data_IF_782425982807
#
_entry.id   IF_782425982807
#
_cell.length_a   1.000
_cell.length_b   1.000
_cell.length_c   1.000
_cell.angle_alpha   90.00
_cell.angle_beta   90.00
_cell.angle_gamma   90.00
#
_symmetry.space_group_name_H-M   'P 1'
#
loop_
_entity.id
_entity.type
_entity.pdbx_description
1 polymer ?
#
# COMPACT_ATOMS: atom_id res chain seq x y z
N UNK A 1 -54.16 -22.01 29.37
CA UNK A 1 -54.13 -23.52 29.53
C UNK A 1 -53.16 -23.83 28.61
N UNK A 2 -52.91 -24.89 28.85
CA UNK A 2 -51.96 -26.07 28.90
C UNK A 2 -50.88 -26.03 27.13
N UNK A 3 -49.99 -25.69 26.80
CA UNK A 3 -48.74 -27.16 27.41
C UNK A 3 -49.46 -28.84 26.63
N UNK A 4 -48.24 -28.47 25.58
CA UNK A 4 -47.56 -30.35 25.40
C UNK A 4 -46.41 -29.43 24.09
N UNK A 5 -45.17 -29.72 25.16
CA UNK A 5 -44.36 -31.13 25.38
C UNK A 5 -44.07 -31.96 24.07
N UNK A 6 -42.99 -32.32 23.46
CA UNK A 6 -42.60 -33.41 22.37
C UNK A 6 -40.82 -33.55 22.91
N UNK A 7 -40.09 -33.85 23.34
CA UNK A 7 -39.22 -33.97 23.62
C UNK A 7 -38.92 -35.63 22.50
N UNK A 8 -38.15 -35.31 21.51
CA UNK A 8 -37.27 -36.47 21.15
C UNK A 8 -35.65 -36.17 20.63
N UNK A 9 -35.08 -37.81 20.60
CA UNK A 9 -34.04 -38.00 21.91
C UNK A 9 -32.58 -38.52 20.77
N UNK A 10 -31.82 -38.23 21.47
CA UNK A 10 -30.08 -38.48 20.54
C UNK A 10 -30.03 -39.96 20.49
N UNK A 11 -29.78 -40.09 18.88
CA UNK A 11 -28.54 -41.30 18.89
C UNK A 11 -27.50 -40.95 18.28
N UNK A 12 -26.48 -41.90 18.66
CA UNK A 12 -25.22 -41.71 18.13
C UNK A 12 -24.76 -42.41 17.39
N UNK A 13 -24.34 -42.38 16.19
CA UNK A 13 -23.65 -43.43 14.83
C UNK A 13 -22.42 -42.82 14.70
N UNK A 14 -21.37 -43.44 15.22
CA UNK A 14 -19.34 -43.54 15.20
C UNK A 14 -19.19 -44.49 13.90
N UNK A 15 -19.21 -44.22 12.74
CA UNK A 15 -18.34 -44.97 11.55
C UNK A 15 -17.02 -44.36 11.49
N UNK A 16 -16.16 -45.63 12.02
CA UNK A 16 -14.79 -44.83 11.82
C UNK A 16 -14.61 -45.53 10.44
N UNK A 17 -14.24 -44.34 9.35
CA UNK A 17 -13.09 -44.80 8.50
C UNK A 17 -11.97 -44.58 8.90
N UNK A 18 -11.22 -45.53 8.71
CA UNK A 18 -9.50 -45.64 8.24
C UNK A 18 -8.82 -45.15 7.48
N UNK A 19 -8.09 -44.52 7.22
CA UNK A 19 -7.58 -44.03 6.13
C UNK A 19 -5.71 -44.42 6.06
N UNK A 20 -4.95 -45.08 5.45
CA UNK A 20 -4.09 -45.29 5.01
C UNK A 20 -2.84 -44.14 5.53
N UNK A 21 -1.59 -44.42 6.33
CA UNK A 21 -0.37 -43.44 6.19
C UNK A 21 0.15 -43.66 4.89
N UNK A 22 0.44 -42.64 3.78
CA UNK A 22 1.56 -42.98 3.04
C UNK A 22 2.66 -41.99 3.86
N UNK A 23 4.01 -42.69 3.65
CA UNK A 23 5.34 -41.84 4.60
C UNK A 23 5.71 -41.61 3.19
N UNK A 24 6.14 -40.82 2.69
CA UNK A 24 6.99 -40.26 1.33
C UNK A 24 8.51 -39.35 2.15
N UNK A 25 9.39 -40.72 2.29
CA UNK A 25 10.88 -39.55 2.81
C UNK A 25 11.55 -39.10 1.79
N UNK A 26 11.15 -37.80 1.61
CA UNK A 26 11.97 -37.23 0.46
C UNK A 26 13.72 -37.00 0.57
N UNK A 27 14.64 -37.44 -0.12
CA UNK A 27 16.35 -37.08 0.06
C UNK A 27 16.52 -36.10 -0.31
N UNK A 28 17.08 -35.01 -0.12
CA UNK A 28 18.13 -33.80 -1.07
C UNK A 28 19.09 -34.30 -2.23
N UNK A 29 18.89 -34.04 -3.30
CA UNK A 29 19.75 -33.94 -4.65
C UNK A 29 19.90 -33.07 -4.97
N UNK A 30 21.70 -32.27 -4.49
CA UNK A 30 22.42 -31.57 -5.16
C UNK A 30 22.57 -32.35 -6.71
N UNK A 31 23.05 -31.71 -8.27
CA UNK A 31 24.56 -31.18 -8.16
C UNK A 31 24.85 -30.09 -9.29
N UNK A 32 25.75 -29.81 -9.50
CA UNK A 32 26.81 -29.41 -10.49
C UNK A 32 26.17 -27.93 -10.68
N UNK A 33 27.08 -27.01 -10.38
CA UNK A 33 26.88 -25.66 -11.50
C UNK A 33 28.02 -25.73 -12.74
N UNK A 34 27.60 -25.47 -13.59
CA UNK A 34 28.43 -25.72 -14.96
C UNK A 34 29.01 -23.71 -15.06
N UNK A 35 30.41 -23.91 -15.08
CA UNK A 35 30.74 -22.55 -15.73
C UNK A 35 31.89 -23.11 -16.78
N UNK A 36 31.83 -21.51 -17.53
CA UNK A 36 32.57 -21.61 -18.88
C UNK A 36 32.42 -20.27 -19.64
N UNK A 37 32.76 -19.54 -20.67
CA UNK A 37 34.07 -18.70 -20.27
C UNK A 37 33.52 -17.35 -20.97
N UNK A 38 34.52 -16.53 -20.56
CA UNK A 38 34.27 -15.18 -20.54
C UNK A 38 35.17 -14.91 -22.21
N UNK A 39 34.87 -14.12 -23.35
CA UNK A 39 35.55 -13.86 -24.49
C UNK A 39 35.82 -12.40 -24.72
N UNK A 40 36.19 -11.39 -24.92
CA UNK A 40 36.13 -10.24 -25.52
C UNK A 40 36.39 -10.61 -27.40
N UNK A 41 35.70 -9.67 -28.58
CA UNK A 41 35.66 -8.00 -27.91
C UNK A 41 34.61 -7.63 -29.00
N UNK A 42 34.60 -6.23 -29.40
CA UNK A 42 35.27 -5.22 -29.30
C UNK A 42 34.32 -4.22 -29.27
N UNK A 43 34.72 -2.39 -28.77
CA UNK A 43 33.79 -1.20 -29.48
C UNK A 43 33.40 -0.73 -30.85
N UNK A 44 32.55 -0.48 -30.69
CA UNK A 44 32.97 0.54 -31.59
C UNK A 44 31.91 2.11 -31.17
N UNK A 45 32.62 3.10 -30.45
CA UNK A 45 32.09 4.19 -30.25
C UNK A 45 32.68 5.52 -30.64
N UNK A 46 31.53 6.23 -32.03
CA UNK A 46 32.32 7.25 -32.42
C UNK A 46 31.91 8.66 -31.36
N UNK A 47 33.65 9.07 -31.36
CA UNK A 47 33.37 10.33 -30.59
C UNK A 47 32.91 12.02 -31.37
N UNK A 48 32.16 12.63 -30.45
CA UNK A 48 33.25 13.66 -29.85
C UNK A 48 32.42 14.83 -29.10
N UNK A 49 32.77 16.11 -28.50
CA UNK A 49 33.97 16.44 -27.94
C UNK A 49 33.38 17.78 -26.89
N UNK A 50 33.86 17.73 -25.64
CA UNK A 50 35.07 18.57 -24.75
C UNK A 50 35.51 18.05 -23.48
N UNK A 51 36.59 17.65 -23.12
CA UNK A 51 37.72 18.39 -22.39
C UNK A 51 37.19 19.47 -21.53
N UNK A 52 37.97 19.77 -20.03
CA UNK A 52 39.01 19.26 -19.94
C UNK A 52 39.20 19.21 -18.14
N UNK A 53 39.99 17.96 -17.38
CA UNK A 53 40.04 17.42 -16.25
C UNK A 53 40.82 18.24 -15.29
N UNK A 54 40.50 18.12 -13.88
CA UNK A 54 41.79 18.00 -12.71
C UNK A 54 41.29 16.93 -11.82
N UNK A 55 42.03 16.64 -10.76
CA UNK A 55 42.82 15.36 -10.42
C UNK A 55 42.43 14.48 -9.12
N UNK A 56 42.56 12.86 -9.47
CA UNK A 56 41.97 11.83 -8.85
C UNK A 56 42.33 12.23 -6.99
N UNK A 57 41.23 12.20 -6.15
CA UNK A 57 41.20 11.44 -4.96
C UNK A 57 40.61 10.63 -4.93
N UNK A 58 40.84 9.62 -3.47
CA UNK A 58 40.11 8.45 -4.08
C UNK A 58 39.26 8.86 -2.74
N UNK A 59 37.66 8.33 -2.91
CA UNK A 59 36.70 8.54 -2.09
C UNK A 59 35.98 7.58 -2.48
N UNK A 60 35.57 7.16 -1.01
CA UNK A 60 34.67 5.86 -0.33
C UNK A 60 33.59 5.42 -1.05
N UNK A 61 33.32 4.33 -1.30
CA UNK A 61 32.16 4.10 -2.36
C UNK A 61 30.89 4.34 -1.28
N UNK A 62 30.33 5.22 -0.97
CA UNK A 62 29.73 5.32 0.61
C UNK A 62 28.23 5.89 -0.18
N UNK A 63 27.55 4.78 -0.59
CA UNK A 63 26.11 4.65 -1.24
C UNK A 63 25.16 6.01 -0.73
N UNK A 64 25.43 7.58 -1.32
CA UNK A 64 24.58 8.23 -0.72
C UNK A 64 22.78 7.50 -0.52
N UNK A 65 22.49 8.07 0.64
CA UNK A 65 21.13 7.69 1.02
C UNK A 65 20.31 8.83 -0.32
N UNK A 66 19.21 8.22 -0.83
CA UNK A 66 18.45 9.16 -1.38
C UNK A 66 17.19 10.22 -0.36
N UNK A 67 17.42 11.28 -0.74
CA UNK A 67 16.84 12.33 0.48
C UNK A 67 15.39 11.46 0.32
N UNK A 68 14.84 11.48 1.63
CA UNK A 68 13.51 10.77 2.59
C UNK A 68 12.93 12.28 2.98
N UNK A 69 11.24 12.22 3.13
CA UNK A 69 10.42 12.98 3.27
C UNK A 69 10.61 14.63 2.48
N UNK A 70 9.64 14.61 2.12
CA UNK A 70 9.35 15.98 1.48
C UNK A 70 7.71 16.21 1.22
N UNK A 71 6.91 16.45 2.12
CA UNK A 71 5.31 17.00 2.06
C UNK A 71 5.09 17.90 0.79
N UNK A 72 4.24 17.60 0.35
CA UNK A 72 3.75 18.43 -0.44
C UNK A 72 3.49 19.56 -0.60
N UNK A 73 3.34 20.19 1.22
CA UNK A 73 3.77 21.65 1.31
C UNK A 73 4.69 22.10 1.60
N UNK A 74 6.08 21.32 2.00
CA UNK A 74 7.30 21.93 1.98
C UNK A 74 7.77 22.22 0.21
N UNK A 75 6.71 22.12 -0.28
CA UNK A 75 7.17 22.45 -1.69
C UNK A 75 6.49 23.00 -2.73
N UNK A 76 5.29 23.66 -1.24
CA UNK A 76 4.13 24.49 -2.32
C UNK A 76 4.42 26.08 -1.91
N UNK A 77 3.69 27.19 -2.47
CA UNK A 77 3.84 28.59 -1.94
C UNK A 77 3.03 28.45 -0.58
N UNK A 78 2.34 27.66 0.06
CA UNK A 78 1.92 27.85 1.21
C UNK A 78 3.16 27.95 2.75
N UNK A 79 4.38 27.28 1.82
CA UNK A 79 5.48 27.49 2.80
C UNK A 79 5.87 28.57 2.85
N UNK A 80 5.37 29.49 1.94
CA UNK A 80 5.85 31.08 2.33
C UNK A 80 5.33 31.83 3.91
N UNK A 81 3.57 31.24 3.59
CA UNK A 81 2.79 31.96 4.91
C UNK A 81 3.47 31.51 6.19
N UNK A 82 4.13 30.58 6.69
CA UNK A 82 4.71 30.14 8.10
C UNK A 82 5.83 30.63 8.02
N UNK A 83 6.70 31.28 7.14
CA UNK A 83 8.30 32.05 7.16
C UNK A 83 8.18 33.43 8.10
N UNK A 84 7.21 34.42 8.09
CA UNK A 84 6.98 35.46 9.24
C UNK A 84 6.91 34.55 11.21
N UNK A 85 6.36 33.51 10.65
CA UNK A 85 6.04 33.31 12.18
C UNK A 85 7.50 32.38 13.05
N UNK A 86 8.43 31.85 11.62
CA UNK A 86 9.43 30.89 12.16
C UNK A 86 10.74 32.41 11.87
N UNK A 87 10.43 33.43 11.79
CA UNK A 87 11.66 34.50 11.60
C UNK A 87 11.21 35.05 12.64
N UNK A 88 9.86 35.25 13.43
CA UNK A 88 9.74 36.00 14.78
C UNK A 88 8.77 35.09 15.73
N UNK A 89 9.32 34.53 16.33
CA UNK A 89 8.24 33.54 17.04
C UNK A 89 7.90 34.43 18.51
N UNK A 90 6.73 34.79 18.64
CA UNK A 90 5.68 34.84 19.64
C UNK A 90 6.26 34.32 21.20
N UNK A 91 6.44 35.41 21.85
CA UNK A 91 7.38 34.84 23.50
C UNK A 91 6.03 33.96 24.24
N UNK A 92 5.14 33.48 23.98
CA UNK A 92 3.99 32.41 24.29
C UNK A 92 3.75 31.43 23.47
N UNK A 93 4.69 30.98 22.20
CA UNK A 93 4.71 29.66 21.31
C UNK A 93 5.76 29.25 21.95
N UNK A 94 5.59 27.97 22.26
CA UNK A 94 6.42 26.22 22.40
C UNK A 94 7.94 26.57 21.05
N UNK A 95 8.91 26.10 21.73
CA UNK A 95 9.75 25.74 20.76
C UNK A 95 9.04 24.67 19.15
N UNK A 96 9.32 24.87 18.05
CA UNK A 96 8.93 23.93 17.08
C UNK A 96 9.15 22.89 17.12
N UNK A 97 8.36 21.56 17.10
CA UNK A 97 8.45 20.07 16.95
C UNK A 97 8.29 19.25 15.54
N UNK A 98 8.43 18.46 15.24
CA UNK A 98 8.20 17.71 14.30
C UNK A 98 6.84 16.96 14.29
N UNK A 99 5.84 16.47 13.53
CA UNK A 99 4.73 15.45 13.18
C UNK A 99 5.18 14.99 12.12
N UNK A 100 5.88 13.36 12.32
CA UNK A 100 6.15 12.60 12.19
C UNK A 100 5.31 11.28 11.30
N UNK A 101 4.99 11.19 10.00
CA UNK A 101 4.07 9.90 9.43
C UNK A 101 4.63 9.15 8.71
N UNK A 102 4.09 7.48 9.21
CA UNK A 102 4.51 7.05 8.43
C UNK A 102 3.70 5.62 7.98
N UNK A 103 3.49 5.14 6.47
CA UNK A 103 2.59 4.54 5.98
C UNK A 103 3.65 3.19 5.78
N UNK A 104 3.54 2.25 6.57
CA UNK A 104 4.00 0.67 6.24
C UNK A 104 3.48 -0.37 5.90
N UNK A 105 2.02 -0.36 5.23
CA UNK A 105 1.26 -1.54 5.10
C UNK A 105 0.06 -0.88 4.25
N UNK A 106 -0.86 -1.45 3.27
CA UNK A 106 -2.12 -0.88 3.00
C UNK A 106 -3.11 -0.57 3.92
N UNK A 107 -3.55 -1.83 5.07
CA UNK A 107 -4.30 -1.94 6.02
C UNK A 107 -3.64 -2.20 7.33
N UNK A 108 -3.95 -1.95 8.54
CA UNK A 108 -3.80 -2.39 10.16
C UNK A 108 -5.05 -2.95 10.70
N UNK A 109 -4.87 -4.16 11.04
CA UNK A 109 -5.90 -4.91 11.91
C UNK A 109 -5.75 -4.66 13.46
N UNK A 110 -6.26 -3.40 13.61
CA UNK A 110 -5.87 -2.62 14.87
C UNK A 110 -6.38 -3.55 16.28
N UNK A 111 -7.07 -4.26 16.34
CA UNK A 111 -7.35 -4.91 17.04
C UNK A 111 -6.52 -6.31 17.79
N UNK A 112 -5.51 -6.44 16.45
CA UNK A 112 -4.28 -7.80 16.78
C UNK A 112 -3.10 -6.62 16.99
N UNK A 113 -3.06 -5.90 16.45
CA UNK A 113 -1.86 -4.68 17.26
C UNK A 113 -2.05 -4.20 18.61
N UNK A 114 -3.35 -3.54 19.09
CA UNK A 114 -3.43 -3.66 20.63
C UNK A 114 -3.35 -4.27 21.05
N UNK A 115 -3.45 -5.78 20.62
CA UNK A 115 -3.55 -7.70 21.48
C UNK A 115 -1.92 -7.29 21.62
N UNK A 116 -1.13 -7.03 20.25
CA UNK A 116 0.46 -7.61 20.60
C UNK A 116 1.50 -6.85 21.46
N UNK A 117 0.65 -5.42 21.38
CA UNK A 117 1.65 -4.01 21.89
C UNK A 117 0.62 -4.30 23.19
N UNK A 118 0.14 -4.32 23.81
CA UNK A 118 -1.12 -5.01 25.09
C UNK A 118 0.54 -6.35 25.74
N UNK A 119 0.34 -7.23 24.97
CA UNK A 119 1.33 -8.66 25.49
C UNK A 119 2.48 -8.06 25.62
N UNK A 120 3.37 -7.94 24.71
CA UNK A 120 4.91 -7.52 24.64
C UNK A 120 5.51 -6.72 25.43
N UNK A 121 4.50 -5.67 25.34
CA UNK A 121 4.83 -4.04 26.02
C UNK A 121 4.39 -3.74 27.12
N UNK A 122 3.63 -5.07 28.06
CA UNK A 122 3.22 -4.56 29.07
C UNK A 122 4.34 -4.38 30.64
N UNK A 123 5.39 -5.20 30.30
CA UNK A 123 6.85 -4.44 30.50
C UNK A 123 7.17 -3.55 30.84
N UNK A 124 7.10 -2.90 29.25
CA UNK A 124 7.50 -1.77 29.01
C UNK A 124 7.06 -0.95 29.46
N UNK A 125 5.54 -0.49 30.12
CA UNK A 125 4.78 0.50 30.56
C UNK A 125 4.00 1.31 29.04
N UNK A 126 3.69 0.59 27.99
CA UNK A 126 3.19 0.95 26.90
C UNK A 126 1.57 1.63 27.22
N UNK A 127 0.66 2.11 27.65
CA UNK A 127 -0.20 2.40 28.06
C UNK A 127 -0.79 2.51 26.24
N UNK A 128 -1.73 1.89 26.00
CA UNK A 128 -2.31 1.97 24.69
C UNK A 128 -4.39 1.94 24.81
N UNK A 129 -4.59 2.94 24.57
CA UNK A 129 -6.00 3.65 24.18
C UNK A 129 -6.72 3.75 23.10
N UNK A 130 -8.04 3.42 22.78
CA UNK A 130 -8.86 4.05 21.61
C UNK A 130 -9.55 4.86 21.30
N UNK A 131 -8.94 5.69 20.46
CA UNK A 131 -9.54 6.75 20.24
C UNK A 131 -10.32 7.10 18.93
N UNK A 132 -11.64 7.19 19.21
CA UNK A 132 -12.52 7.09 17.76
C UNK A 132 -11.90 5.71 17.27
N UNK A 133 -11.77 5.49 16.07
CA UNK A 133 -11.12 4.64 15.15
C UNK A 133 -9.34 4.65 15.31
N UNK A 134 -8.86 5.41 15.80
CA UNK A 134 -7.07 5.27 16.10
C UNK A 134 -6.79 4.62 16.97
N UNK A 135 -5.33 3.72 17.61
CA UNK A 135 -4.59 4.05 18.66
C UNK A 135 -4.13 4.84 19.23
N UNK A 136 -4.49 5.31 20.82
CA UNK A 136 -3.51 6.74 20.83
C UNK A 136 -2.37 5.75 21.99
N UNK A 137 -1.36 5.92 21.94
CA UNK A 137 -0.08 5.85 22.81
C UNK A 137 -0.24 7.39 23.22
N UNK A 138 -0.33 7.83 24.45
CA UNK A 138 -0.04 8.73 25.49
C UNK A 138 1.64 9.76 25.38
N UNK A 139 2.65 8.33 25.56
CA UNK A 139 4.05 8.61 25.81
C UNK A 139 5.03 7.70 25.21
N UNK A 140 6.09 8.08 24.81
CA UNK A 140 6.58 6.85 24.11
C UNK A 140 7.99 8.15 23.73
N UNK A 141 8.89 7.43 24.08
CA UNK A 141 9.61 5.99 24.83
C UNK A 141 9.27 6.34 26.01
N UNK A 142 8.85 4.88 26.58
CA UNK A 142 7.70 4.73 28.41
C UNK A 142 9.50 4.87 28.70
N UNK A 143 9.48 5.44 29.71
CA UNK A 143 10.45 5.75 31.10
C UNK A 143 11.52 4.39 31.05
N UNK A 144 10.80 3.34 31.49
CA UNK A 144 11.66 2.36 31.11
C UNK A 144 12.32 1.88 30.17
N UNK A 145 12.69 1.93 28.88
CA UNK A 145 13.02 2.26 27.73
C UNK A 145 14.14 3.14 27.14
N UNK A 146 14.06 4.66 27.67
CA UNK A 146 14.77 5.74 27.64
C UNK A 146 16.32 5.59 28.84
N UNK A 147 16.72 4.44 28.79
CA UNK A 147 17.40 3.36 29.36
C UNK A 147 19.14 4.30 29.47
N UNK A 148 19.58 4.83 30.77
CA UNK A 148 21.11 4.77 30.97
C UNK A 148 21.71 5.88 30.65
N UNK A 149 21.10 7.01 30.60
CA UNK A 149 21.55 7.99 30.12
C UNK A 149 22.57 8.49 31.48
N UNK A 150 24.03 8.22 31.68
CA UNK A 150 24.88 7.84 32.47
C UNK A 150 26.08 9.26 32.41
N UNK A 151 24.85 10.54 32.80
CA UNK A 151 25.44 11.83 33.58
C UNK A 151 24.29 12.85 33.55
N UNK A 152 24.40 13.35 34.70
CA UNK A 152 23.68 14.66 35.27
C UNK A 152 23.38 15.84 34.48
N UNK A 153 22.84 15.74 32.97
CA UNK A 153 22.53 16.62 32.50
C UNK A 153 20.89 16.48 32.78
N UNK A 154 20.42 17.80 33.27
CA UNK A 154 19.00 18.18 33.45
C UNK A 154 18.31 17.34 31.99
N UNK A 155 17.38 16.73 32.81
CA UNK A 155 16.36 15.94 31.94
C UNK A 155 15.48 17.04 30.89
N UNK A 156 15.80 16.75 28.99
CA UNK A 156 14.85 18.05 28.08
C UNK A 156 13.70 18.02 28.55
N UNK A 157 13.40 19.42 28.80
CA UNK A 157 11.26 19.34 28.66
C UNK A 157 11.37 18.96 26.94
N UNK A 158 10.98 17.45 26.61
CA UNK A 158 10.89 17.20 25.41
C UNK A 158 11.71 16.25 24.51
N UNK A 159 11.98 15.24 25.61
CA UNK A 159 12.25 13.88 25.40
C UNK A 159 11.01 12.91 24.64
N UNK A 160 10.89 12.45 24.58
CA UNK A 160 9.62 11.40 23.76
C UNK A 160 8.07 12.14 22.91
N UNK A 161 7.03 11.62 23.11
CA UNK A 161 6.19 12.18 22.53
C UNK A 161 4.92 11.28 22.44
N UNK A 162 3.97 11.19 21.29
CA UNK A 162 2.68 10.82 20.94
C UNK A 162 2.36 9.31 19.99
N UNK A 163 1.83 9.06 19.95
CA UNK A 163 1.56 8.36 18.65
C UNK A 163 0.10 7.96 18.53
N UNK A 164 -0.32 7.63 17.45
CA UNK A 164 -1.23 7.71 16.71
C UNK A 164 -1.12 6.83 15.60
N UNK A 165 -2.09 5.51 15.81
CA UNK A 165 -2.06 4.60 14.98
C UNK A 165 -2.96 3.84 14.27
N UNK A 166 -3.44 4.40 12.65
CA UNK A 166 -4.84 3.90 11.96
C UNK A 166 -4.88 3.00 11.01
N UNK A 167 -6.07 2.73 11.29
CA UNK A 167 -6.71 1.29 10.51
C UNK A 167 -6.38 0.98 8.73
N UNK A 168 -5.53 2.54 8.01
CA UNK A 168 -5.25 2.96 7.03
C UNK A 168 -4.03 2.29 6.75
N UNK A 169 -3.14 1.48 7.57
CA UNK A 169 -1.87 1.05 7.64
C UNK A 169 -0.73 2.06 8.13
N UNK A 170 -1.12 3.06 8.50
CA UNK A 170 0.09 4.27 8.82
C UNK A 170 0.02 4.39 10.29
N UNK A 171 1.10 5.39 10.69
CA UNK A 171 1.35 5.90 12.09
C UNK A 171 1.50 7.61 12.26
N UNK A 172 1.35 8.14 13.46
CA UNK A 172 1.57 9.04 13.08
C UNK A 172 2.13 9.75 14.70
N UNK A 173 3.71 10.10 14.40
CA UNK A 173 4.00 10.74 15.57
C UNK A 173 4.11 11.84 15.99
N UNK A 174 3.80 12.29 17.20
CA UNK A 174 3.92 13.64 17.88
C UNK A 174 5.30 14.05 18.72
N UNK A 175 5.93 15.22 18.56
CA UNK A 175 6.67 15.67 19.16
C UNK A 175 8.05 14.77 19.05
N UNK A 176 8.59 13.62 18.58
CA UNK A 176 9.17 12.96 18.36
C UNK A 176 10.31 13.56 17.47
N UNK A 177 11.66 13.05 17.34
CA UNK A 177 12.82 13.00 16.70
C UNK A 177 12.53 12.09 15.53
N UNK A 178 13.07 11.88 14.32
CA UNK A 178 12.89 10.97 13.26
C UNK A 178 13.73 9.46 13.81
N UNK A 179 14.64 9.76 14.62
CA UNK A 179 15.37 8.15 15.24
C UNK A 179 14.34 8.29 15.93
N UNK A 180 13.80 8.33 17.42
CA UNK A 180 12.43 7.65 18.13
C UNK A 180 11.29 7.36 17.40
N UNK A 181 11.42 7.88 16.40
CA UNK A 181 10.02 7.89 15.39
C UNK A 181 10.60 5.85 14.85
N UNK A 182 11.84 5.78 13.91
CA UNK A 182 12.37 4.91 13.60
C UNK A 182 12.84 3.56 14.74
N UNK A 183 13.07 4.13 15.80
CA UNK A 183 13.33 3.13 17.10
C UNK A 183 11.80 2.55 17.52
N UNK A 184 10.55 3.52 17.30
CA UNK A 184 9.15 2.90 17.37
C UNK A 184 8.73 1.94 16.78
N UNK A 185 8.67 2.47 14.90
CA UNK A 185 8.47 2.16 13.84
C UNK A 185 8.98 0.24 14.09
N UNK A 186 10.97 0.24 14.60
CA UNK A 186 11.32 -1.10 14.56
C UNK A 186 11.25 -1.85 15.52
N UNK A 187 10.76 -1.30 17.10
CA UNK A 187 10.28 -2.16 18.13
C UNK A 187 9.42 -2.39 18.48
N UNK A 188 8.15 -1.92 17.86
CA UNK A 188 6.89 -1.60 18.30
C UNK A 188 6.06 -2.35 16.92
N UNK A 189 6.25 -1.44 16.26
CA UNK A 189 5.35 -1.80 14.42
C UNK A 189 6.01 -3.39 13.86
N UNK A 190 6.98 -3.61 13.46
CA UNK A 190 7.34 -4.54 12.67
C UNK A 190 7.42 -5.53 13.54
N UNK A 191 7.26 -5.79 14.43
CA UNK A 191 6.75 -7.14 15.55
C UNK A 191 5.34 -7.33 14.94
N UNK A 192 4.64 -6.23 15.58
CA UNK A 192 2.95 -6.75 16.07
C UNK A 192 2.53 -6.55 14.27
N UNK A 193 3.55 -5.97 13.19
CA UNK A 193 2.67 -6.10 12.03
C UNK A 193 2.82 -7.52 11.00
N UNK A 194 3.51 -8.70 11.92
CA UNK A 194 3.66 -10.23 11.35
C UNK A 194 2.85 -11.28 11.53
N UNK A 195 1.47 -10.78 12.27
CA UNK A 195 0.47 -11.32 11.78
C UNK A 195 -1.03 -9.80 11.96
N UNK A 196 -0.75 -8.94 11.58
CA UNK A 196 -1.85 -7.89 12.09
C UNK A 196 -1.57 -6.99 10.67
N UNK A 197 -0.62 -6.89 9.84
CA UNK A 197 -0.54 -6.06 8.43
C UNK A 197 -1.31 -6.85 7.33
N UNK A 198 -2.28 -5.95 6.16
CA UNK A 198 -2.41 -6.69 5.18
C UNK A 198 -1.36 -6.10 4.40
N UNK A 199 -0.85 -6.60 3.29
CA UNK A 199 0.18 -6.01 2.27
C UNK A 199 1.11 -5.01 2.75
N UNK A 200 2.08 -5.44 3.98
CA UNK A 200 3.22 -4.63 4.12
C UNK A 200 3.98 -4.36 2.69
N UNK A 201 4.24 -3.02 2.65
CA UNK A 201 4.84 -2.22 1.94
C UNK A 201 7.02 -2.75 2.16
N UNK A 202 7.39 -2.42 0.84
CA UNK A 202 8.67 -2.60 1.12
C UNK A 202 9.69 -1.75 1.09
N UNK A 203 9.25 -0.48 1.02
CA UNK A 203 9.87 0.66 1.94
C UNK A 203 8.73 1.71 2.11
N UNK A 204 8.86 1.94 3.54
CA UNK A 204 7.68 2.87 4.67
C UNK A 204 7.91 4.55 3.59
N UNK A 205 6.75 4.68 3.01
CA UNK A 205 6.70 6.31 2.55
C UNK A 205 6.34 7.08 3.92
N UNK A 206 6.90 8.21 4.24
CA UNK A 206 7.19 9.08 5.37
C UNK A 206 6.67 10.30 4.71
N UNK A 207 6.30 11.44 5.33
CA UNK A 207 6.02 12.72 5.63
C UNK A 207 5.68 13.25 7.15
N UNK A 208 6.49 14.76 6.62
CA UNK A 208 7.08 15.59 8.21
C UNK A 208 5.95 16.81 7.83
N UNK A 209 5.41 17.26 9.09
CA UNK A 209 4.68 19.11 9.16
C UNK A 209 5.64 19.17 10.52
N UNK A 210 5.09 20.56 10.40
CA UNK A 210 5.73 20.87 12.08
C UNK A 210 4.66 21.44 12.75
N UNK A 211 4.84 21.20 14.07
CA UNK A 211 3.83 22.32 14.92
C UNK A 211 4.17 22.87 16.17
N UNK A 212 3.73 23.77 16.57
CA UNK A 212 3.89 24.60 18.01
C UNK A 212 2.98 24.70 18.72
N UNK A 213 2.71 24.59 19.81
CA UNK A 213 1.69 25.14 21.16
C UNK A 213 1.98 26.48 21.62
N UNK A 214 0.71 26.68 21.60
CA UNK A 214 0.11 28.24 21.95
C UNK A 214 -1.17 28.60 22.92
N UNK A 215 -1.33 27.97 24.09
CA UNK A 215 -2.84 28.51 24.61
C UNK A 215 -3.22 29.95 24.38
N UNK A 216 -2.53 30.52 24.07
CA UNK A 216 -3.67 32.33 23.44
C UNK A 216 -4.25 32.39 22.51
N UNK A 217 -3.49 31.48 21.18
CA UNK A 217 -4.02 31.42 19.88
C UNK A 217 -5.35 30.26 19.82
N UNK A 218 -6.07 30.60 18.81
CA UNK A 218 -7.21 29.62 18.37
C UNK A 218 -6.13 28.55 17.75
N UNK A 219 -6.57 26.64 17.47
CA UNK A 219 -5.91 25.93 16.87
C UNK A 219 -6.18 26.17 15.49
N UNK A 220 -4.86 26.53 14.62
CA UNK A 220 -5.49 26.20 12.98
C UNK A 220 -3.90 25.59 12.14
N UNK A 221 -4.10 25.63 11.15
CA UNK A 221 -3.31 25.50 10.30
C UNK A 221 -2.62 26.53 9.15
N UNK A 222 -1.64 27.12 9.18
CA UNK A 222 -0.71 28.14 8.76
C UNK A 222 0.68 27.49 7.71
N UNK A 223 0.25 27.15 6.44
CA UNK A 223 1.17 26.93 5.58
C UNK A 223 1.35 25.34 6.15
N UNK A 224 3.17 24.87 6.36
CA UNK A 224 3.26 23.76 6.48
C UNK A 224 3.71 23.28 8.15
N UNK A 225 3.04 24.77 8.97
CA UNK A 225 3.16 24.82 10.42
C UNK A 225 1.67 24.52 11.20
N UNK A 226 1.40 23.49 11.87
CA UNK A 226 0.38 23.62 12.89
C UNK A 226 0.36 24.09 13.95
N UNK A 227 -0.59 25.19 14.25
CA UNK A 227 -0.53 25.57 15.96
C UNK A 227 -1.94 25.16 16.70
N UNK A 228 -1.24 24.43 17.44
CA UNK A 228 -2.40 23.78 18.85
C UNK A 228 -2.42 24.72 19.91
N UNK A 229 -3.83 24.99 19.58
CA UNK A 229 -3.67 26.35 20.98
C UNK A 229 -5.49 25.61 21.54
N UNK A 230 -6.14 27.07 21.54
CA UNK A 230 -7.70 26.55 22.07
C UNK A 230 -8.60 26.48 20.77
N UNK A 231 -9.82 25.59 20.95
CA UNK A 231 -10.40 25.05 20.38
C UNK A 231 -11.62 25.89 20.36
N UNK A 232 -12.00 26.75 19.05
CA UNK A 232 -13.09 27.97 18.77
C UNK A 232 -14.31 26.93 18.37
N UNK A 233 -15.51 26.94 19.42
CA UNK A 233 -17.01 27.14 18.43
C UNK A 233 -17.16 27.92 17.33
N UNK A 234 -16.70 26.73 16.38
CA UNK A 234 -17.75 27.46 14.98
C UNK A 234 -19.25 27.91 15.54
N UNK A 235 -20.12 29.04 15.34
CA UNK A 235 -20.85 29.46 15.81
C UNK A 235 -21.42 29.74 17.22
N UNK A 236 -21.15 31.01 17.78
CA UNK A 236 -21.96 31.62 18.34
C UNK A 236 -21.39 33.14 17.68
N UNK A 237 -23.26 33.27 16.88
CA UNK A 237 -22.96 34.25 15.77
C UNK A 237 -22.56 35.48 16.32
N UNK A 238 -21.69 36.56 15.16
CA UNK A 238 -21.89 37.86 15.85
C UNK A 238 -22.82 38.53 15.76
N UNK A 239 -23.87 38.46 16.41
CA UNK A 239 -25.53 39.43 16.09
C UNK A 239 -25.79 39.74 17.42
N UNK A 240 -25.51 41.12 17.55
CA UNK A 240 -25.80 42.04 18.74
C UNK A 240 -27.41 42.00 19.31
N UNK A 241 -27.60 41.33 20.27
CA UNK A 241 -28.90 41.09 20.74
C UNK A 241 -27.92 41.34 22.23
N UNK A 242 -28.36 42.83 23.08
CA UNK A 242 -27.77 43.25 24.62
C UNK A 242 -28.90 42.55 25.49
N UNK A 243 -29.96 41.63 25.16
CA UNK A 243 -31.17 41.46 26.24
C UNK A 243 -31.38 40.05 26.65
N UNK A 244 -31.10 39.16 26.25
CA UNK A 244 -31.19 37.58 26.99
C UNK A 244 -29.69 37.27 27.47
N UNK A 245 -29.24 38.07 28.72
CA UNK A 245 -28.06 36.77 29.22
C UNK A 245 -28.78 35.77 30.64
N UNK A 246 -29.03 34.75 30.20
CA UNK A 246 -29.75 33.93 31.08
C UNK A 246 -28.19 33.32 31.34
N UNK A 247 -27.93 32.90 32.75
CA UNK A 247 -26.46 32.78 33.27
C UNK A 247 -26.48 31.23 32.52
N UNK A 248 -25.53 31.23 31.47
CA UNK A 248 -24.58 30.03 31.42
C UNK A 248 -23.93 29.38 32.14
N UNK A 249 -24.48 27.81 32.67
CA UNK A 249 -24.01 27.67 33.55
C UNK A 249 -22.50 27.41 33.53
N UNK A 250 -21.23 27.06 34.54
CA UNK A 250 -19.90 27.19 34.64
C UNK A 250 -19.66 25.75 33.76
N UNK A 251 -18.95 25.92 32.24
CA UNK A 251 -18.40 24.82 31.70
C UNK A 251 -18.24 23.50 32.20
N UNK A 252 -18.71 22.91 31.64
CA UNK A 252 -18.71 21.38 32.05
C UNK A 252 -17.02 20.55 32.28
N UNK A 253 -16.73 20.82 33.67
CA UNK A 253 -15.38 20.28 34.16
C UNK A 253 -15.70 18.51 33.45
N UNK A 254 -15.88 18.42 32.76
CA UNK A 254 -15.99 17.01 32.03
C UNK A 254 -14.44 16.54 32.66
N UNK A 255 -14.55 15.37 34.00
CA UNK A 255 -13.71 14.79 34.90
C UNK A 255 -13.36 14.08 33.61
N UNK A 256 -12.04 14.50 32.75
CA UNK A 256 -10.93 14.03 31.30
C UNK A 256 -10.55 12.83 32.87
N UNK A 257 -10.31 11.31 32.45
CA UNK A 257 -9.60 10.72 33.07
C UNK A 257 -8.00 10.94 33.05
N UNK A 258 -7.15 10.93 34.43
CA UNK A 258 -6.13 11.70 33.86
C UNK A 258 -4.57 10.77 33.84
N UNK A 259 -5.04 10.24 31.90
CA UNK A 259 -4.38 10.05 31.59
C UNK A 259 -2.85 11.11 31.74
N UNK A 260 -1.67 10.55 31.66
CA UNK A 260 -0.43 11.13 31.71
C UNK A 260 -0.08 11.53 30.27
N UNK A 261 -0.71 12.11 29.69
CA UNK A 261 -0.25 12.54 28.14
C UNK A 261 1.07 13.22 28.39
N UNK A 262 1.68 13.35 27.07
CA UNK A 262 2.92 14.12 26.63
C UNK A 262 2.49 15.62 26.27
N UNK A 263 1.53 15.57 25.73
CA UNK A 263 0.74 16.72 25.61
C UNK A 263 -0.43 17.26 25.95
N UNK A 264 -1.30 18.50 26.10
CA UNK A 264 -2.49 18.87 27.44
C UNK A 264 -3.40 18.08 26.37
N UNK A 265 -4.45 17.05 27.18
CA UNK A 265 -5.48 16.91 26.97
C UNK A 265 -6.39 17.57 25.82
N UNK A 266 -6.67 18.65 26.12
CA UNK A 266 -7.76 19.83 25.45
C UNK A 266 -7.23 19.65 24.05
N UNK A 267 -5.86 19.66 23.37
CA UNK A 267 -6.02 19.45 22.02
C UNK A 267 -5.94 18.32 21.95
N UNK A 268 -6.33 17.10 22.30
CA UNK A 268 -5.85 15.71 21.93
C UNK A 268 -7.11 15.25 20.58
N UNK A 269 -8.30 15.87 20.51
CA UNK A 269 -8.87 16.03 19.92
C UNK A 269 -8.67 16.67 18.05
N UNK A 270 -8.49 17.93 18.11
CA UNK A 270 -7.38 18.22 16.96
C UNK A 270 -6.58 18.07 17.00
N UNK A 271 -5.21 17.73 17.93
CA UNK A 271 -4.33 16.57 17.24
C UNK A 271 -4.91 15.22 16.36
N UNK A 272 -5.49 14.16 16.74
CA UNK A 272 -6.49 13.39 15.98
C UNK A 272 -6.64 13.74 15.07
N UNK A 273 -7.56 15.13 14.46
CA UNK A 273 -8.20 15.08 13.14
C UNK A 273 -7.11 15.40 12.20
N UNK A 274 -6.15 16.34 12.72
CA UNK A 274 -4.70 16.62 11.92
C UNK A 274 -4.13 15.26 11.72
N UNK A 275 -3.87 14.19 12.19
CA UNK A 275 -3.38 12.79 12.29
C UNK A 275 -4.49 12.37 11.81
N UNK A 276 -5.12 12.16 10.94
CA UNK A 276 -6.32 11.55 10.67
C UNK A 276 -6.28 11.79 8.85
N UNK A 277 -5.91 13.53 8.70
CA UNK A 277 -6.07 13.81 7.56
C UNK A 277 -4.47 13.33 6.97
N UNK A 278 -3.38 13.77 7.92
CA UNK A 278 -2.07 13.34 7.68
C UNK A 278 -2.06 11.84 7.49
N UNK A 279 -2.38 10.47 8.40
CA UNK A 279 -2.60 9.49 7.47
C UNK A 279 -3.14 8.71 6.40
N UNK A 280 -4.26 9.72 5.98
CA UNK A 280 -4.43 9.50 4.31
C UNK A 280 -3.87 10.19 3.30
N UNK A 281 -3.09 11.15 3.39
CA UNK A 281 -2.23 11.87 2.75
C UNK A 281 -1.27 10.31 2.77
N UNK A 282 -0.45 10.05 3.62
CA UNK A 282 0.83 9.39 3.85
C UNK A 282 0.65 7.53 3.10
N UNK A 283 -0.56 7.20 3.50
CA UNK A 283 -1.69 6.60 2.89
C UNK A 283 -1.66 6.52 1.18
N UNK A 284 -2.25 7.54 0.67
CA UNK A 284 -2.37 7.93 -0.94
C UNK A 284 -0.93 8.19 -1.36
N UNK A 285 0.55 8.50 -0.54
CA UNK A 285 1.73 8.20 -1.28
C UNK A 285 2.11 7.25 -1.69
N UNK A 286 1.68 6.12 -0.66
CA UNK A 286 1.93 4.74 -0.22
C UNK A 286 1.74 3.69 -1.84
N UNK A 287 -0.24 4.66 -1.99
CA UNK A 287 -0.71 3.74 -3.17
C UNK A 287 0.03 4.45 -4.38
N UNK A 288 -0.50 5.48 -4.55
CA UNK A 288 0.60 6.30 -5.72
C UNK A 288 1.51 5.95 -6.07
N UNK A 289 2.69 5.56 -5.51
CA UNK A 289 4.23 4.82 -5.28
C UNK A 289 3.83 3.47 -6.06
N UNK A 290 2.73 2.68 -5.48
CA UNK A 290 2.69 1.24 -5.91
C UNK A 290 2.02 1.00 -7.41
N UNK A 291 1.41 2.51 -7.88
CA UNK A 291 0.56 2.31 -8.75
C UNK A 291 1.52 2.72 -9.97
N UNK A 292 2.61 3.56 -9.56
CA UNK A 292 3.06 3.94 -10.86
C UNK A 292 4.08 3.52 -10.93
N UNK A 293 4.88 2.37 -10.09
CA UNK A 293 5.41 0.97 -10.14
C UNK A 293 4.51 -0.08 -11.08
N UNK A 294 3.35 0.09 -11.04
CA UNK A 294 2.85 -0.76 -11.57
C UNK A 294 2.12 -0.20 -13.09
N UNK A 295 2.44 0.82 -13.57
CA UNK A 295 2.42 1.76 -14.92
C UNK A 295 3.55 1.60 -15.49
N UNK A 296 4.54 2.19 -15.37
CA UNK A 296 6.03 1.47 -15.37
C UNK A 296 6.02 0.32 -15.72
N UNK A 297 6.08 -1.05 -15.03
CA UNK A 297 5.92 -2.01 -15.49
C UNK A 297 4.37 -2.63 -16.60
N UNK A 298 3.75 -1.50 -17.67
CA UNK A 298 2.99 -1.63 -18.27
C UNK A 298 3.30 -0.82 -19.41
N UNK A 299 4.06 -0.01 -19.22
CA UNK A 299 4.22 1.08 -20.35
C UNK A 299 5.06 0.73 -21.95
N UNK A 300 6.09 -0.26 -21.53
CA UNK A 300 6.50 -0.67 -23.00
C UNK A 300 5.56 -1.54 -23.58
N UNK A 301 4.17 -1.89 -23.30
CA UNK A 301 3.20 -2.45 -24.06
C UNK A 301 2.96 -1.76 -25.62
N UNK A 302 2.81 -0.69 -25.13
CA UNK A 302 2.47 -0.26 -26.80
C UNK A 302 3.63 0.15 -27.42
N UNK A 303 4.91 0.14 -27.39
CA UNK A 303 6.20 0.36 -27.56
C UNK A 303 6.11 -0.86 -28.57
N UNK A 304 5.96 -2.23 -27.86
CA UNK A 304 6.49 -3.30 -28.11
C UNK A 304 5.12 -3.73 -29.35
N UNK A 305 3.80 -2.96 -29.22
CA UNK A 305 2.63 -3.69 -30.18
C UNK A 305 2.93 -2.66 -31.39
N UNK A 306 3.23 -1.82 -31.60
CA UNK A 306 3.63 -0.68 -32.79
C UNK A 306 4.94 -1.31 -33.41
N UNK A 307 6.58 -1.98 -32.73
CA UNK A 307 7.49 -2.29 -33.06
C UNK A 307 7.02 -3.73 -34.05
N UNK A 308 5.94 -4.55 -33.18
CA UNK A 308 6.03 -6.33 -33.55
C UNK A 308 4.59 -6.36 -34.09
N UNK A 309 3.76 -5.96 -34.09
CA UNK A 309 2.28 -6.28 -33.74
C UNK A 309 2.08 -7.29 -33.18
N UNK A 310 3.04 -7.34 -32.15
CA UNK A 310 2.51 -8.32 -30.75
C UNK A 310 2.96 -7.81 -29.37
N UNK A 311 2.31 -8.18 -28.38
CA UNK A 311 2.25 -8.07 -27.11
C UNK A 311 3.70 -8.17 -26.42
N UNK A 312 4.59 -8.59 -26.97
CA UNK A 312 6.16 -9.22 -26.35
C UNK A 312 5.47 -10.02 -25.35
N UNK A 313 4.53 -9.95 -24.24
CA UNK A 313 4.46 -10.85 -22.53
C UNK A 313 3.73 -11.67 -23.19
N UNK A 314 3.86 -12.98 -21.88
CA UNK A 314 3.37 -13.75 -22.37
C UNK A 314 1.59 -14.19 -22.14
N UNK A 315 0.90 -14.57 -22.38
CA UNK A 315 -0.38 -14.69 -21.72
C UNK A 315 -0.60 -14.98 -20.32
N UNK A 316 0.15 -15.91 -19.34
CA UNK A 316 -0.30 -16.19 -17.94
C UNK A 316 0.40 -14.80 -17.26
N UNK A 317 1.42 -14.32 -17.87
CA UNK A 317 2.13 -12.31 -16.91
C UNK A 317 0.52 -11.58 -17.47
N UNK A 318 -0.06 -11.35 -18.97
CA UNK A 318 -1.13 -10.59 -18.94
C UNK A 318 -2.11 -11.10 -17.54
N UNK A 319 -2.18 -12.20 -17.36
CA UNK A 319 -3.43 -12.29 -16.20
C UNK A 319 -2.75 -11.68 -15.00
N UNK A 320 -1.64 -12.41 -14.54
CA UNK A 320 -1.02 -11.85 -13.42
C UNK A 320 -1.19 -9.83 -13.03
N UNK A 321 -1.08 -9.33 -14.22
CA UNK A 321 -1.06 -7.69 -14.63
C UNK A 321 -2.57 -7.60 -14.16
N UNK A 322 -3.40 -7.75 -14.99
CA UNK A 322 -5.17 -7.67 -14.44
C UNK A 322 -5.34 -7.97 -13.19
N UNK A 323 -4.46 -9.21 -12.57
CA UNK A 323 -5.23 -9.90 -10.93
C UNK A 323 -4.36 -8.18 -9.97
N UNK A 324 -3.36 -7.75 -10.82
CA UNK A 324 -2.40 -6.75 -9.53
C UNK A 324 -3.89 -5.11 -10.10
N UNK A 325 -4.23 -5.25 -11.25
CA UNK A 325 -5.08 -4.09 -11.26
C UNK A 325 -6.68 -3.94 -10.61
N UNK A 326 -7.01 -5.46 -10.56
CA UNK A 326 -8.13 -5.74 -9.98
C UNK A 326 -8.19 -5.48 -8.35
N UNK A 327 -7.18 -5.81 -7.98
CA UNK A 327 -6.85 -5.32 -6.64
C UNK A 327 -6.18 -3.92 -6.62
N UNK A 328 -5.59 -3.21 -7.07
CA UNK A 328 -6.20 -1.45 -7.17
C UNK A 328 -7.66 -0.72 -7.09
N UNK A 329 -8.14 -1.84 -7.73
CA UNK A 329 -9.59 -1.24 -8.36
C UNK A 329 -10.12 -1.45 -7.09
N UNK A 330 -9.89 -2.73 -5.96
CA UNK A 330 -10.46 -3.33 -4.87
C UNK A 330 -9.88 -2.41 -3.97
N UNK A 331 -8.99 -1.67 -3.88
CA UNK A 331 -8.05 -1.30 -2.54
C UNK A 331 -8.67 0.00 -2.94
N UNK A 332 -9.16 0.79 -3.95
CA UNK A 332 -9.26 2.44 -3.80
C UNK A 332 -11.20 2.07 -3.68
N UNK A 333 -11.93 0.94 -3.76
CA UNK A 333 -13.62 1.10 -3.78
C UNK A 333 -13.59 0.56 -2.35
N UNK A 334 -12.86 -0.08 -1.74
CA UNK A 334 -12.82 -0.52 -0.39
C UNK A 334 -12.68 0.45 1.15
N UNK A 335 -11.55 1.06 0.46
CA UNK A 335 -10.91 1.78 1.21
C UNK A 335 -11.66 3.79 0.97
N UNK A 336 -12.64 3.74 -0.11
CA UNK A 336 -13.49 4.98 -0.21
C UNK A 336 -13.49 5.70 1.24
N UNK A 337 -13.89 5.75 2.24
CA UNK A 337 -14.04 6.65 3.18
C UNK A 337 -12.59 7.03 4.25
N UNK A 338 -11.75 6.79 3.48
CA UNK A 338 -10.39 6.92 3.56
C UNK A 338 -9.47 8.17 2.75
N UNK A 339 -10.63 8.25 1.87
CA UNK A 339 -9.72 8.92 0.52
C UNK A 339 -11.10 9.90 0.10
N UNK A 340 -12.46 9.80 0.20
CA UNK A 340 -13.40 10.72 -0.47
C UNK A 340 -14.42 11.45 0.47
N UNK A 341 -14.61 10.68 1.06
CA UNK A 341 -15.32 11.74 2.30
C UNK A 341 -14.91 11.97 4.01
N UNK A 342 -15.71 13.05 4.45
CA UNK A 342 -15.36 13.10 5.67
C UNK A 342 -15.82 12.43 6.53
N UNK A 343 -15.22 11.60 7.49
CA UNK A 343 -16.06 10.75 8.53
C UNK A 343 -16.99 11.33 9.54
N UNK A 344 -17.99 10.36 9.75
CA UNK A 344 -19.37 10.61 10.15
C UNK A 344 -19.10 11.15 11.61
N UNK A 345 -17.96 11.06 11.94
CA UNK A 345 -17.37 11.43 13.20
C UNK A 345 -17.52 12.84 13.45
N UNK A 346 -17.48 13.48 12.30
CA UNK A 346 -17.32 14.91 12.25
C UNK A 346 -18.28 15.69 12.35
N UNK A 347 -19.62 14.96 11.71
CA UNK A 347 -20.86 15.78 11.80
C UNK A 347 -21.19 15.82 13.12
N UNK A 348 -20.55 15.76 14.68
CA UNK A 348 -21.55 15.74 15.78
C UNK A 348 -20.10 16.69 16.46
N UNK A 349 -18.80 17.33 15.52
CA UNK A 349 -17.97 17.98 16.20
C UNK A 349 -17.68 19.00 14.92
N UNK A 350 -18.52 20.15 14.49
CA UNK A 350 -17.92 20.72 13.28
C UNK A 350 -16.60 21.34 13.29
N UNK A 351 -16.73 22.07 14.55
CA UNK A 351 -14.92 22.62 14.73
C UNK A 351 -13.50 21.39 14.23
N UNK A 352 -13.58 20.62 14.93
CA UNK A 352 -13.02 19.60 14.35
C UNK A 352 -13.16 18.75 12.59
N UNK A 353 -14.60 18.50 12.18
CA UNK A 353 -14.42 19.17 10.96
C UNK A 353 -13.60 20.21 10.05
N UNK A 354 -13.53 21.67 10.63
CA UNK A 354 -12.93 22.38 10.37
C UNK A 354 -11.44 22.29 9.65
N UNK A 355 -10.68 21.82 10.98
CA UNK A 355 -9.16 21.08 11.15
C UNK A 355 -8.91 20.19 10.55
N UNK A 356 -9.97 18.56 10.01
CA UNK A 356 -9.60 18.06 9.22
C UNK A 356 -9.82 18.54 7.79
N UNK A 357 -10.99 19.48 7.40
CA UNK A 357 -10.69 19.62 5.74
C UNK A 357 -9.65 20.59 5.56
N UNK A 358 -9.22 21.70 6.23
CA UNK A 358 -8.14 22.14 6.56
C UNK A 358 -7.16 21.66 6.20
N UNK A 359 -6.70 20.46 6.81
CA UNK A 359 -5.40 19.90 6.51
C UNK A 359 -5.46 18.79 4.80
N UNK A 360 -6.45 18.47 5.03
CA UNK A 360 -6.78 17.62 3.82
C UNK A 360 -6.62 18.21 2.54
N UNK A 361 -7.24 19.74 2.06
CA UNK A 361 -7.07 20.84 1.59
C UNK A 361 -5.93 20.95 1.21
N UNK A 362 -5.18 21.41 2.22
CA UNK A 362 -3.60 22.01 2.31
C UNK A 362 -2.69 20.97 1.75
N UNK A 363 -2.77 19.63 2.10
CA UNK A 363 -2.54 18.17 1.42
C UNK A 363 -2.44 17.77 0.16
N UNK A 364 -3.45 18.67 -0.22
CA UNK A 364 -4.02 18.37 -1.83
C UNK A 364 -4.83 16.67 -2.18
N UNK A 365 -5.21 16.13 -1.03
CA UNK A 365 -5.38 14.83 -0.47
C UNK A 365 -6.76 14.35 -1.65
N UNK A 366 -8.19 15.61 -2.06
CA UNK A 366 -8.74 15.36 -3.62
C UNK A 366 -8.60 15.42 -5.21
N UNK A 367 -7.20 16.36 -5.07
CA UNK A 367 -6.90 16.31 -6.30
C UNK A 367 -5.99 14.86 -6.39
N UNK A 368 -4.97 14.85 -5.70
CA UNK A 368 -4.39 13.46 -6.12
C UNK A 368 -5.29 11.91 -5.79
N UNK A 369 -6.48 11.86 -4.99
CA UNK A 369 -7.21 10.88 -5.33
C UNK A 369 -7.82 10.87 -7.26
N UNK A 370 -8.28 11.83 -7.05
CA UNK A 370 -8.75 11.78 -8.74
C UNK A 370 -7.67 11.68 -9.55
N UNK A 371 -6.56 11.62 -9.11
CA UNK A 371 -5.12 11.68 -10.65
C UNK A 371 -5.10 10.19 -9.87
N UNK A 372 -5.11 9.80 -9.32
CA UNK A 372 -4.66 8.20 -9.17
C UNK A 372 -5.72 7.52 -9.63
N UNK A 373 -7.07 7.86 -9.52
CA UNK A 373 -8.80 6.95 -9.91
C UNK A 373 -8.02 7.59 -12.06
N UNK A 374 -8.20 8.80 -12.09
CA UNK A 374 -7.69 8.86 -13.61
C UNK A 374 -6.61 8.02 -14.33
N UNK A 375 -5.54 7.60 -13.54
CA UNK A 375 -4.21 6.82 -13.83
C UNK A 375 -4.63 5.39 -13.73
N UNK A 376 -5.96 5.00 -12.68
CA UNK A 376 -6.39 3.21 -12.66
C UNK A 376 -7.26 3.11 -13.96
N UNK A 377 -8.03 4.06 -14.29
CA UNK A 377 -9.55 4.45 -15.37
C UNK A 377 -8.13 3.96 -16.74
N UNK A 378 -7.23 4.58 -16.93
CA UNK A 378 -6.42 4.45 -18.00
C UNK A 378 -5.53 2.93 -18.48
N UNK A 379 -4.92 2.57 -17.28
CA UNK A 379 -4.68 1.40 -17.13
C UNK A 379 -5.92 0.10 -17.37
N UNK A 380 -7.25 0.29 -16.76
CA UNK A 380 -8.38 -0.51 -17.29
C UNK A 380 -8.52 -0.33 -18.43
N UNK A 381 -8.55 0.78 -19.17
CA UNK A 381 -8.14 0.53 -20.74
C UNK A 381 -7.53 -0.02 -21.53
N UNK A 382 -6.18 -0.06 -20.77
CA UNK A 382 -4.78 -0.58 -21.55
C UNK A 382 -4.78 -1.72 -21.22
N UNK A 383 -5.61 -2.41 -20.42
CA UNK A 383 -5.43 -4.10 -19.73
C UNK A 383 -7.03 -4.67 -20.28
N UNK A 384 -8.06 -3.80 -21.27
CA UNK A 384 -9.08 -4.40 -22.10
C UNK A 384 -9.01 -4.46 -23.31
N UNK A 385 -8.05 -3.29 -23.87
CA UNK A 385 -7.16 -3.81 -25.17
C UNK A 385 -6.22 -5.46 -25.32
N UNK A 386 -5.26 -5.72 -24.17
CA UNK A 386 -4.49 -6.40 -24.08
C UNK A 386 -4.96 -7.75 -23.78
N UNK A 387 -6.62 -7.78 -23.55
CA UNK A 387 -7.54 -9.35 -23.35
C UNK A 387 -8.31 -9.25 -24.42
N UNK A 388 -8.55 -8.45 -25.42
CA UNK A 388 -8.81 -8.24 -26.36
C UNK A 388 -7.80 -9.20 -27.61
N UNK A 389 -6.40 -8.57 -27.35
CA UNK A 389 -5.42 -9.60 -28.33
C UNK A 389 -5.32 -10.66 -27.58
N UNK A 390 -5.53 -10.81 -26.96
CA UNK A 390 -5.05 -12.51 -26.50
C UNK A 390 -6.31 -13.33 -26.76
N UNK A 391 -7.59 -12.87 -26.50
CA UNK A 391 -9.05 -13.57 -26.56
C UNK A 391 -8.86 -13.93 -28.64
N UNK A 392 -8.25 -12.37 -29.34
CA UNK A 392 -8.52 -13.31 -30.44
C UNK A 392 -6.63 -14.01 -30.98
N UNK A 393 -6.05 -14.30 -30.21
CA UNK A 393 -4.55 -15.03 -30.34
C UNK A 393 -5.38 -16.38 -29.81
N UNK A 394 -6.17 -16.72 -29.35
CA UNK A 394 -7.02 -17.87 -28.62
C UNK A 394 -7.57 -18.51 -29.47
N UNK A 395 -8.63 -17.38 -30.41
CA UNK A 395 -9.64 -18.21 -31.79
C UNK A 395 -8.50 -18.46 -32.55
N UNK A 396 -7.35 -18.21 -33.08
CA UNK A 396 -6.76 -18.72 -33.72
C UNK A 396 -6.07 -20.41 -33.28
N UNK A 397 -6.03 -20.17 -32.33
CA UNK A 397 -5.31 -21.60 -31.70
C UNK A 397 -5.73 -22.52 -31.72
N UNK A 398 -7.51 -22.42 -31.35
CA UNK A 398 -8.67 -23.58 -31.51
C UNK A 398 -8.72 -23.98 -32.53
N UNK A 399 -9.03 -22.91 -33.88
CA UNK A 399 -8.72 -22.68 -35.22
C UNK A 399 -8.06 -24.00 -35.78
N UNK A 400 -6.77 -23.52 -35.24
CA UNK A 400 -5.66 -24.79 -36.11
C UNK A 400 -5.45 -25.92 -35.42
N UNK A 401 -6.40 -26.40 -34.04
CA UNK A 401 -6.54 -27.56 -33.64
C UNK A 401 -7.60 -28.30 -34.48
N UNK A 402 -8.51 -27.49 -34.29
CA UNK A 402 -10.00 -27.68 -35.41
C UNK A 402 -9.27 -28.22 -36.86
N UNK A 403 -8.47 -27.42 -37.83
CA UNK A 403 -7.81 -27.68 -39.27
C UNK A 403 -6.85 -29.22 -38.44
N UNK A 404 -6.34 -29.63 -38.02
CA UNK A 404 -5.21 -29.91 -37.37
C UNK A 404 -5.96 -31.66 -37.24
N UNK A 405 -7.24 -31.21 -36.46
CA UNK A 405 -7.88 -32.94 -36.27
C UNK A 405 -8.36 -33.37 -37.72
N UNK A 406 -9.25 -32.35 -38.65
CA UNK A 406 -9.79 -32.44 -39.73
C UNK A 406 -8.85 -33.32 -41.10
N UNK A 407 -7.69 -32.59 -40.53
CA UNK A 407 -6.63 -33.12 -41.55
C UNK A 407 -6.37 -34.75 -41.71
N UNK A 408 -5.29 -34.78 -40.20
CA UNK A 408 -5.93 -35.86 -39.62
C UNK A 408 -6.64 -37.41 -40.29
N UNK A 409 -8.05 -36.96 -39.92
CA UNK A 409 -9.25 -37.47 -40.26
C UNK A 409 -8.71 -37.98 -41.71
N UNK A 410 -8.91 -36.59 -42.73
CA UNK A 410 -8.75 -36.67 -44.61
C UNK A 410 -7.49 -37.82 -44.77
N UNK A 411 -6.05 -37.96 -43.89
CA UNK A 411 -4.95 -38.91 -44.45
C UNK A 411 -5.28 -39.48 -43.71
N UNK A 412 -5.96 -40.33 -42.93
CA UNK A 412 -6.29 -41.40 -42.30
C UNK A 412 -7.65 -42.09 -43.28
N UNK A 413 -8.54 -41.54 -44.18
CA UNK A 413 -9.83 -41.80 -44.89
C UNK A 413 -8.67 -42.07 -46.34
N UNK A 414 -7.94 -41.23 -46.89
CA UNK A 414 -6.92 -41.31 -47.93
C UNK A 414 -6.14 -42.44 -47.86
N UNK A 415 -5.40 -43.08 -46.62
CA UNK A 415 -4.22 -44.08 -46.47
C UNK A 415 -5.82 -45.33 -46.82
N UNK A 416 -6.83 -45.11 -45.77
CA UNK A 416 -7.67 -46.46 -46.03
C UNK A 416 -8.10 -46.59 -47.29
N UNK A 417 -8.83 -45.64 -48.28
CA UNK A 417 -9.78 -46.26 -49.63
C UNK A 417 -9.30 -46.06 -50.76
N UNK A 418 -8.18 -44.75 -50.41
CA UNK A 418 -7.35 -44.46 -51.33
C UNK A 418 -6.89 -45.89 -52.39
N UNK A 419 -6.18 -46.67 -52.11
CA UNK A 419 -5.75 -47.58 -53.06
C UNK A 419 -6.69 -47.93 -54.00
N UNK A 420 -8.37 -48.34 -53.23
CA UNK A 420 -9.50 -49.20 -54.06
C UNK A 420 -9.88 -47.84 -55.22
N UNK A 421 -9.78 -46.29 -54.56
CA UNK A 421 -10.19 -45.52 -55.55
C UNK A 421 -9.33 -45.23 -56.36
N UNK A 422 -7.71 -45.39 -56.23
CA UNK A 422 -6.53 -45.26 -57.35
C UNK A 422 -6.51 -46.31 -58.41
N UNK A 423 -7.09 -47.62 -58.09
CA UNK A 423 -7.04 -48.72 -58.93
C UNK A 423 -8.28 -48.44 -59.80
N UNK A 424 -9.66 -47.80 -59.10
CA UNK A 424 -10.63 -47.87 -59.99
C UNK A 424 -10.49 -46.34 -60.55
N UNK A 425 -9.69 -45.67 -60.83
CA UNK A 425 -9.67 -44.07 -61.62
C UNK A 425 -8.08 -44.53 -62.69
N UNK A 426 -7.06 -44.98 -62.24
CA UNK A 426 -6.01 -45.30 -63.14
C UNK A 426 -5.72 -47.30 -63.79
N UNK A 427 -6.99 -47.95 -63.33
CA UNK A 427 -6.43 -49.12 -63.75
C UNK A 427 -5.74 -50.12 -63.31
N UNK A 428 -5.75 -51.35 -63.57
CA UNK A 428 -4.60 -52.44 -63.28
C UNK A 428 -3.27 -51.99 -63.63
N UNK A 429 -2.36 -51.98 -63.71
CA UNK A 429 -1.03 -52.07 -64.29
C UNK A 429 -1.38 -53.68 -65.20
N UNK A 430 -0.74 -53.68 -66.40
CA UNK A 430 -0.70 -55.03 -67.03
C UNK A 430 0.69 -55.31 -66.70
N UNK A 431 0.27 -56.57 -66.27
CA UNK A 431 1.47 -57.29 -66.08
C UNK A 431 2.22 -58.45 -67.52
N UNK A 432 3.15 -58.18 -68.05
CA UNK A 432 3.47 -58.51 -69.08
C UNK A 432 3.74 -60.12 -68.59
N UNK A 433 3.37 -61.13 -68.69
CA UNK A 433 3.23 -62.70 -68.22
C UNK A 433 4.09 -63.34 -69.85
N UNK A 434 5.53 -63.05 -69.82
CA UNK A 434 6.19 -64.04 -70.52
C UNK A 434 7.08 -64.35 -69.85
N UNK A 435 6.79 -65.64 -69.84
CA UNK A 435 7.97 -66.72 -69.78
C UNK A 435 7.40 -68.72 -69.05
N UNK A 436 7.75 -69.30 -69.50
CA UNK A 436 7.42 -70.43 -68.83
C UNK A 436 6.42 -71.49 -69.69
N UNK A 437 7.25 -72.17 -70.53
CA UNK A 437 7.25 -73.66 -71.14
C UNK A 437 6.24 -74.69 -70.40
N UNK A 438 5.73 -75.50 -71.22
CA UNK A 438 5.70 -77.07 -70.92
C UNK A 438 5.80 -77.78 -71.92
N UNK A 439 6.51 -79.18 -71.71
CA UNK A 439 6.72 -79.92 -72.58
C UNK A 439 5.37 -80.63 -72.74
N UNK A 440 4.95 -81.40 -74.52
CA UNK A 440 4.69 -82.59 -74.74
C UNK A 440 5.03 -82.81 -76.37
N UNK A 441 4.72 -83.80 -77.02
CA UNK A 441 5.22 -85.42 -76.50
C UNK A 441 6.66 -85.45 -77.90
#
# INVERSE_FOLDING_TARGET
MNLLTGTLRRSALSSRLTSPRLTTRSVPLRPHAFTLPRLGSSSIRLASTSSTPPPTDSVDATLKPRPKASTPLRRSASASASRPIRANPTPTRSAIRPVLTFAMAERFLLPRIRAHIMTHNASAGIEVHLVHEALWIPRWPASSLAGDATDGQAKKEGEGGEVFIFANGTFVCWGMSEEEAQRFSREVMAPAMRGAALAPLREAETEELEFVTDPHEPTRLQGDLIILGRVQPLDSPEQSDPFLSLPSSPSSTATTPSISAHLPADTLLPRYAFSQALSRSTALSALEASLDNFLSSVSQLPDSLERTGKPGISRREIIKKLGVLMRFRQGLNLNRENFFDTPDLYWVEPELEGFFKSMSAALEVKARTNAVNDKITYAAEVQSLLRQLLTETSTHSMELVIIALIAVEVVIALIRDGPELWHMAFGPPEQDVSEGTPQAA
#
